data_IF_885052323224
#
_entry.id   IF_885052323224
#
_cell.length_a   1.000
_cell.length_b   1.000
_cell.length_c   1.000
_cell.angle_alpha   90.00
_cell.angle_beta   90.00
_cell.angle_gamma   90.00
#
_symmetry.space_group_name_H-M   'P 1'
#
loop_
_entity.id
_entity.type
_entity.pdbx_description
1 polymer ?
#
# COMPACT_ATOMS: atom_id res chain seq x y z
N UNK A 1 32.41 39.68 8.59
CA UNK A 1 31.78 39.20 7.69
C UNK A 1 30.66 38.64 7.94
N UNK A 2 29.40 38.67 8.01
CA UNK A 2 28.42 37.38 8.21
C UNK A 2 28.50 35.94 7.45
N UNK A 3 27.70 35.36 8.03
CA UNK A 3 26.81 34.68 8.27
C UNK A 3 26.27 33.36 8.90
N UNK A 4 25.39 32.67 9.23
CA UNK A 4 24.71 31.86 9.40
C UNK A 4 25.52 29.76 9.32
N UNK A 5 25.20 29.86 10.77
CA UNK A 5 24.80 28.61 11.15
C UNK A 5 23.93 28.16 10.70
N UNK A 6 23.59 27.21 9.42
CA UNK A 6 22.40 26.63 9.02
C UNK A 6 22.09 25.45 9.48
N UNK A 7 20.79 24.98 9.97
CA UNK A 7 20.24 23.57 10.83
C UNK A 7 20.76 22.57 10.30
N UNK A 8 20.36 21.59 11.25
CA UNK A 8 20.39 20.03 10.31
C UNK A 8 18.99 19.45 9.40
N UNK A 9 19.05 18.69 8.56
CA UNK A 9 17.81 17.97 8.14
C UNK A 9 18.85 17.07 8.10
N UNK A 10 18.50 15.77 8.86
CA UNK A 10 19.39 14.39 8.18
C UNK A 10 18.15 13.95 6.86
N UNK A 11 18.36 14.36 5.98
CA UNK A 11 17.60 13.46 4.72
C UNK A 11 17.44 12.22 5.09
N UNK A 12 16.64 11.56 6.06
CA UNK A 12 16.10 10.25 6.03
C UNK A 12 15.23 10.00 4.61
N UNK A 13 15.74 9.82 3.83
CA UNK A 13 15.60 8.91 2.71
C UNK A 13 15.59 7.65 2.95
N UNK A 14 13.86 7.61 3.26
CA UNK A 14 13.28 6.44 3.85
C UNK A 14 13.54 5.68 2.90
N UNK A 15 14.45 4.55 3.74
CA UNK A 15 14.92 3.15 3.19
C UNK A 15 13.71 2.71 2.80
N UNK A 16 13.12 2.03 1.01
CA UNK A 16 12.74 1.26 0.44
C UNK A 16 13.42 -0.12 1.02
N UNK A 17 13.18 -0.22 2.16
CA UNK A 17 12.94 -1.85 2.76
C UNK A 17 11.82 -2.41 1.93
N UNK A 18 12.19 -3.08 0.75
CA UNK A 18 12.24 -3.50 0.17
C UNK A 18 11.82 -5.50 0.60
N UNK A 19 11.27 -5.81 1.61
CA UNK A 19 10.64 -7.12 2.18
C UNK A 19 9.90 -7.48 1.52
N UNK A 20 10.45 -8.03 0.30
CA UNK A 20 9.82 -8.93 -0.41
C UNK A 20 9.34 -10.16 -0.38
N UNK A 21 8.64 -10.05 0.77
CA UNK A 21 7.51 -11.30 0.99
C UNK A 21 6.31 -11.38 0.69
N UNK A 22 5.52 -10.57 0.01
CA UNK A 22 4.13 -10.79 -0.65
C UNK A 22 3.79 -11.20 -2.17
N UNK A 23 4.54 -12.10 -2.56
CA UNK A 23 4.59 -12.81 -3.78
C UNK A 23 2.93 -13.06 -3.67
N UNK A 24 2.19 -13.09 -3.20
CA UNK A 24 0.73 -13.28 -3.88
C UNK A 24 -0.40 -12.61 -3.28
N UNK A 25 -0.24 -11.66 -4.55
CA UNK A 25 -1.94 -10.92 -4.75
C UNK A 25 -1.76 -8.94 -5.18
N UNK A 26 -0.48 -8.47 -4.43
CA UNK A 26 -0.61 -6.70 -5.17
C UNK A 26 0.23 -7.01 -6.10
N UNK A 27 -0.57 -6.24 -7.19
CA UNK A 27 -0.48 -6.14 -8.82
C UNK A 27 -0.01 -4.90 -8.91
N UNK A 28 -0.36 -3.66 -8.52
CA UNK A 28 -0.09 -2.14 -8.23
C UNK A 28 -0.30 -1.50 -6.58
N UNK A 29 0.74 -0.82 -6.47
CA UNK A 29 0.77 -0.22 -5.88
C UNK A 29 1.27 1.40 -5.73
N UNK A 30 0.69 2.17 -4.91
CA UNK A 30 0.88 3.57 -4.83
C UNK A 30 1.45 3.67 -3.58
N UNK A 31 1.57 5.43 -3.25
CA UNK A 31 1.71 5.78 -1.80
C UNK A 31 0.16 5.59 -0.90
N UNK A 32 -1.21 6.15 -1.98
CA UNK A 32 -2.06 5.81 -1.23
C UNK A 32 -3.39 4.81 -1.61
N UNK A 33 -2.83 3.86 -2.35
CA UNK A 33 -4.03 3.22 -2.89
C UNK A 33 -3.21 1.62 -2.98
N UNK A 34 -3.79 0.48 -3.29
CA UNK A 34 -3.28 -0.62 -4.04
C UNK A 34 -4.01 -1.52 -4.63
N UNK A 35 -4.04 -2.20 -5.86
CA UNK A 35 -4.45 -3.21 -6.21
C UNK A 35 -3.95 -4.53 -5.85
N UNK A 36 -4.97 -5.43 -5.05
CA UNK A 36 -4.58 -6.94 -4.81
C UNK A 36 -5.88 -7.20 -5.42
N UNK A 37 -5.14 -8.75 -5.78
CA UNK A 37 -6.00 -9.77 -7.08
C UNK A 37 -5.94 -11.41 -6.41
N UNK A 38 -6.88 -11.74 -6.34
CA UNK A 38 -7.46 -12.68 -5.49
C UNK A 38 -7.87 -13.95 -6.45
N UNK A 39 -7.52 -15.35 -6.01
CA UNK A 39 -7.53 -16.46 -6.75
C UNK A 39 -9.40 -16.26 -6.34
N UNK A 40 -10.43 -16.73 -6.92
CA UNK A 40 -11.73 -17.42 -6.44
C UNK A 40 -11.78 -17.59 -5.01
N UNK A 41 -12.20 -17.12 -4.06
CA UNK A 41 -12.67 -17.99 -2.43
C UNK A 41 -11.59 -16.91 -1.71
N UNK A 42 -10.84 -16.33 -1.96
CA UNK A 42 -9.52 -15.65 -1.30
C UNK A 42 -10.05 -14.20 -1.00
N UNK A 43 -9.97 -13.57 0.44
CA UNK A 43 -10.24 -12.51 0.76
C UNK A 43 -9.77 -11.65 0.94
N UNK A 44 -9.69 -10.58 -0.13
CA UNK A 44 -8.84 -9.63 -0.56
C UNK A 44 -8.57 -8.16 0.38
N UNK A 45 -9.66 -8.15 1.40
CA UNK A 45 -9.79 -7.44 3.00
C UNK A 45 -8.07 -7.80 3.72
N UNK A 46 -8.12 -8.85 4.01
CA UNK A 46 -7.24 -9.38 4.50
C UNK A 46 -5.50 -8.92 4.59
N UNK A 47 -5.48 -9.00 3.07
CA UNK A 47 -4.50 -8.77 2.14
C UNK A 47 -3.53 -7.02 2.00
N UNK A 48 -5.26 -6.47 1.86
CA UNK A 48 -4.81 -5.20 1.81
C UNK A 48 -4.91 -4.43 3.32
N UNK A 49 -4.91 -4.81 3.91
CA UNK A 49 -4.86 -4.33 5.54
C UNK A 49 -3.55 -4.61 6.29
N UNK A 50 -3.15 -5.67 5.37
CA UNK A 50 -1.84 -6.18 5.85
C UNK A 50 -1.04 -5.67 5.19
N UNK A 51 -0.95 -4.82 4.48
CA UNK A 51 0.06 -3.99 3.43
C UNK A 51 0.10 -2.82 4.08
N UNK A 52 -1.18 -2.06 3.94
CA UNK A 52 -1.64 -0.56 4.72
C UNK A 52 -0.79 -0.55 6.02
N UNK A 53 -1.16 -1.55 6.88
CA UNK A 53 -0.56 -1.62 8.18
C UNK A 53 0.90 -1.35 8.33
N UNK A 54 1.09 -1.70 7.24
CA UNK A 54 2.80 -2.13 6.99
C UNK A 54 3.45 -0.63 7.08
N UNK A 55 2.63 0.15 6.36
CA UNK A 55 2.71 1.53 6.47
C UNK A 55 2.28 2.75 8.07
N UNK A 56 1.54 2.08 9.14
CA UNK A 56 0.93 2.58 9.74
C UNK A 56 -0.73 2.99 9.69
N UNK A 57 -1.41 2.90 8.25
CA UNK A 57 -2.51 2.99 7.68
C UNK A 57 -3.48 2.10 7.51
N UNK A 58 -4.58 2.42 7.31
CA UNK A 58 -5.82 1.63 7.50
C UNK A 58 -6.39 1.37 6.20
N UNK A 59 -6.88 0.03 5.13
CA UNK A 59 -7.00 -0.19 3.74
C UNK A 59 -8.43 0.33 4.30
N UNK A 60 -9.02 0.77 3.02
CA UNK A 60 -10.51 1.07 2.90
C UNK A 60 -11.04 0.56 1.56
N UNK A 61 -12.26 -0.28 1.13
CA UNK A 61 -12.00 -0.71 -0.14
C UNK A 61 -12.67 -0.07 -1.07
N UNK A 62 -12.49 0.22 -2.60
CA UNK A 62 -12.50 1.99 -3.24
C UNK A 62 -14.08 0.99 -3.67
N UNK A 63 -14.82 0.36 -3.54
CA UNK A 63 -16.40 0.05 -3.91
C UNK A 63 -16.10 -1.41 -5.06
N UNK A 64 -15.10 -2.13 -4.58
CA UNK A 64 -15.21 -3.63 -5.15
C UNK A 64 -15.69 -3.99 -6.17
N UNK A 65 -15.71 -3.05 -7.89
CA UNK A 65 -15.68 -3.22 -8.74
C UNK A 65 -14.67 -4.79 -9.49
N UNK A 66 -15.45 -5.38 -9.66
CA UNK A 66 -14.79 -6.74 -10.20
C UNK A 66 -14.34 -6.12 -11.78
N UNK A 67 -12.86 -6.20 -11.60
CA UNK A 67 -12.43 -6.18 -12.88
C UNK A 67 -11.84 -7.25 -13.46
N UNK A 68 -13.21 -7.92 -14.02
CA UNK A 68 -12.73 -9.44 -14.74
C UNK A 68 -13.40 -10.82 -14.45
N UNK A 69 -14.30 -11.25 -15.48
CA UNK A 69 -14.33 -12.40 -15.68
C UNK A 69 -13.20 -13.65 -15.72
N UNK A 70 -13.40 -14.22 -14.62
CA UNK A 70 -12.05 -15.12 -14.87
C UNK A 70 -11.74 -15.80 -12.94
N UNK A 71 -10.58 -16.38 -13.27
CA UNK A 71 -10.68 -17.22 -11.79
C UNK A 71 -9.61 -15.92 -11.27
N UNK A 72 -8.88 -14.90 -11.72
CA UNK A 72 -8.36 -14.28 -11.00
C UNK A 72 -8.88 -12.69 -10.87
N UNK A 73 -9.69 -12.38 -9.45
CA UNK A 73 -10.18 -10.95 -9.48
C UNK A 73 -9.51 -9.76 -8.92
N UNK A 74 -9.22 -8.70 -9.40
CA UNK A 74 -8.81 -7.39 -8.91
C UNK A 74 -9.38 -6.41 -8.23
N UNK A 75 -8.80 -6.07 -6.57
CA UNK A 75 -9.75 -5.19 -5.74
C UNK A 75 -9.08 -4.00 -5.61
N UNK A 76 -9.54 -3.15 -5.41
CA UNK A 76 -8.90 -1.99 -5.60
C UNK A 76 -9.09 -1.17 -4.27
N UNK A 77 -7.83 -0.63 -2.72
CA UNK A 77 -7.99 -0.12 -2.11
C UNK A 77 -7.20 0.97 -1.79
N UNK A 78 -7.85 1.65 -0.98
CA UNK A 78 -7.20 2.83 -0.32
C UNK A 78 -6.38 2.92 1.13
N UNK A 79 -5.37 3.45 1.21
CA UNK A 79 -4.38 3.37 2.37
C UNK A 79 -4.70 4.70 2.71
N UNK A 80 -5.59 4.78 3.93
CA UNK A 80 -5.80 6.26 4.55
C UNK A 80 -5.73 6.06 6.19
N UNK A 81 -4.93 7.24 6.23
CA UNK A 81 -4.72 7.39 8.14
C UNK A 81 -5.87 7.13 8.66
N UNK A 82 -5.73 6.59 9.89
CA UNK A 82 -6.71 6.11 10.79
C UNK A 82 -7.04 7.20 11.50
N UNK A 83 -8.49 7.49 11.68
CA UNK A 83 -8.86 8.44 12.38
C UNK A 83 -8.92 8.11 13.78
#
# INVERSE_FOLDING_TARGET
MTATAVLAAPLLLGACSSTSDDNESIVAASPTAITVTTLRFAEPTAIAERHCAKHGRKAVSRGGVKLGVGYKTMWGFDCVDPQ
#
